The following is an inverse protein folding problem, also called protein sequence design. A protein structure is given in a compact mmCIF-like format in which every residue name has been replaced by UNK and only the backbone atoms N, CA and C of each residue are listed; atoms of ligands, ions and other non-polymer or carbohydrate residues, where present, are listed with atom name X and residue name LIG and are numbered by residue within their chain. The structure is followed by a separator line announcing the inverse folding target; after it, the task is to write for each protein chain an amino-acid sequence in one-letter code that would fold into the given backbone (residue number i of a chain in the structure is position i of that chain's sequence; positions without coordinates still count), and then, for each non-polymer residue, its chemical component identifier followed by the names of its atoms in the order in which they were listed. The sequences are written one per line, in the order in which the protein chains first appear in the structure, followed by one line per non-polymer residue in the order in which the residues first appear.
data_IF_160268073825
#
_entry.id   IF_160268073825
#
_cell.length_a   1.000
_cell.length_b   1.000
_cell.length_c   1.000
_cell.angle_alpha   90.00
_cell.angle_beta   90.00
_cell.angle_gamma   90.00
#
_symmetry.space_group_name_H-M   'P 1'
#
loop_
_entity.id
_entity.type
_entity.pdbx_description
1 polymer ?
#
# COMPACT_ATOMS: atom_id res chain seq x y z
N UNK A 1 6.76 0.60 5.01
CA UNK A 1 6.16 -0.87 5.86
C UNK A 1 7.13 -1.07 6.51
N UNK A 2 6.73 -2.03 8.01
CA UNK A 2 7.80 -2.23 9.32
C UNK A 2 7.65 -3.61 9.57
N UNK A 3 8.75 -4.55 9.66
CA UNK A 3 8.56 -6.28 9.08
C UNK A 3 8.58 -6.80 10.93
N UNK A 4 7.38 -7.89 11.09
CA UNK A 4 7.32 -8.36 12.53
C UNK A 4 7.80 -9.39 12.28
N UNK A 5 8.63 -9.82 13.31
CA UNK A 5 9.18 -11.39 13.31
C UNK A 5 8.45 -11.93 14.51
N UNK A 6 8.16 -12.89 14.32
CA UNK A 6 7.75 -14.05 14.72
C UNK A 6 8.68 -15.18 15.69
N UNK A 7 8.65 -15.90 16.51
CA UNK A 7 9.24 -16.83 16.62
C UNK A 7 8.30 -17.77 17.87
N UNK A 8 8.26 -18.94 17.35
CA UNK A 8 7.10 -20.07 18.06
C UNK A 8 8.27 -20.74 18.30
N UNK A 9 7.86 -22.00 19.39
CA UNK A 9 7.99 -23.00 20.36
C UNK A 9 6.88 -23.90 20.36
N UNK A 10 6.56 -24.97 20.49
CA UNK A 10 6.01 -25.75 21.35
C UNK A 10 5.59 -24.88 22.86
N UNK A 11 5.84 -24.37 23.40
CA UNK A 11 5.22 -23.41 24.66
C UNK A 11 4.72 -21.89 24.31
N UNK A 12 6.06 -21.03 23.63
CA UNK A 12 6.15 -19.74 23.82
C UNK A 12 5.82 -18.90 22.44
N UNK A 13 5.61 -18.10 22.35
CA UNK A 13 5.51 -17.39 20.79
C UNK A 13 5.94 -15.80 21.33
N UNK A 14 6.90 -15.47 20.56
CA UNK A 14 7.41 -14.22 21.03
C UNK A 14 7.26 -13.49 19.21
N UNK A 15 6.48 -11.98 19.41
CA UNK A 15 6.33 -11.01 18.74
C UNK A 15 7.64 -10.40 18.45
N UNK A 16 8.47 -9.72 17.51
CA UNK A 16 9.59 -8.73 17.97
C UNK A 16 9.30 -7.81 16.25
N UNK A 17 9.31 -6.52 16.66
CA UNK A 17 9.01 -4.98 16.12
C UNK A 17 9.99 -4.67 16.33
N UNK A 18 11.18 -3.57 15.39
CA UNK A 18 11.73 -3.00 15.22
C UNK A 18 11.42 -1.33 15.55
N UNK A 19 10.55 -1.45 14.94
CA UNK A 19 9.74 -0.05 14.95
C UNK A 19 8.58 0.12 15.46
N UNK A 20 7.85 1.08 16.29
CA UNK A 20 6.62 1.46 16.87
C UNK A 20 5.60 1.18 15.84
N UNK A 21 4.57 0.48 16.34
CA UNK A 21 3.63 0.54 15.03
C UNK A 21 2.19 0.42 15.95
N UNK A 22 1.25 1.34 15.18
CA UNK A 22 -0.19 1.04 16.02
C UNK A 22 -0.90 0.03 15.67
N UNK A 23 -1.07 -0.77 14.92
CA UNK A 23 -1.62 -2.38 14.54
C UNK A 23 -1.11 -2.86 15.56
N UNK A 24 -0.09 -3.51 16.42
CA UNK A 24 0.29 -3.99 17.53
C UNK A 24 -0.67 -3.88 18.84
N UNK A 25 -1.01 -2.61 19.03
CA UNK A 25 -1.30 -2.32 20.55
C UNK A 25 -3.20 -2.61 20.02
N UNK A 26 -3.66 -1.99 18.84
CA UNK A 26 -4.79 -1.74 18.33
C UNK A 26 -5.34 -3.28 18.16
N UNK A 27 -4.77 -4.30 18.13
CA UNK A 27 -4.74 -5.49 17.99
C UNK A 27 -5.15 -6.12 19.40
N UNK A 28 -4.10 -6.21 20.02
CA UNK A 28 -4.31 -6.46 21.64
C UNK A 28 -5.72 -5.61 22.15
N UNK A 29 -5.90 -4.05 22.09
CA UNK A 29 -6.88 -3.92 22.50
C UNK A 29 -8.31 -4.01 21.45
N UNK A 30 -8.37 -4.84 20.49
CA UNK A 30 -9.50 -5.17 19.66
C UNK A 30 -9.49 -6.54 19.83
N UNK A 31 -8.88 -7.74 20.52
CA UNK A 31 -8.78 -8.89 21.14
C UNK A 31 -9.26 -8.35 22.25
N UNK A 32 -8.98 -7.35 23.28
CA UNK A 32 -9.37 -8.00 24.44
C UNK A 32 -11.10 -7.33 24.55
N UNK A 33 -11.21 -6.00 23.70
CA UNK A 33 -12.43 -5.06 23.77
C UNK A 33 -13.70 -6.61 23.27
N UNK A 34 -13.28 -7.29 22.10
CA UNK A 34 -14.17 -8.46 21.94
C UNK A 34 -14.34 -9.85 22.55
N UNK A 35 -13.49 -9.91 23.55
CA UNK A 35 -13.33 -10.89 24.45
C UNK A 35 -12.98 -12.12 23.41
N UNK A 36 -12.17 -12.33 22.69
CA UNK A 36 -11.80 -13.07 21.64
C UNK A 36 -10.85 -14.05 22.12
N UNK A 37 -11.49 -15.25 22.45
CA UNK A 37 -9.68 -16.39 22.87
C UNK A 37 -9.62 -16.69 21.47
N UNK A 38 -7.99 -16.70 22.00
CA UNK A 38 -7.06 -17.38 21.02
C UNK A 38 -6.52 -18.97 21.40
N UNK A 39 -7.14 -19.83 21.14
CA UNK A 39 -6.83 -21.01 21.45
C UNK A 39 -5.23 -21.71 21.44
N UNK A 40 -4.84 -21.37 20.09
CA UNK A 40 -3.19 -21.69 20.14
C UNK A 40 -2.79 -20.80 19.39
N UNK A 41 -1.50 -20.93 19.25
CA UNK A 41 -0.35 -19.94 18.27
C UNK A 41 -0.44 -20.11 16.96
N UNK A 42 -1.64 -21.02 16.23
CA UNK A 42 -1.26 -21.06 14.88
C UNK A 42 -2.90 -20.35 14.63
N UNK A 43 -3.51 -20.12 15.58
CA UNK A 43 -4.55 -19.18 15.49
C UNK A 43 -4.24 -17.32 15.91
N UNK A 44 -3.50 -17.35 16.77
CA UNK A 44 -2.72 -16.03 16.79
C UNK A 44 -1.75 -15.38 15.81
N UNK A 45 -1.19 -16.13 15.09
CA UNK A 45 -0.28 -15.73 14.34
C UNK A 45 -1.53 -15.78 12.94
N UNK A 46 -2.47 -16.38 12.84
CA UNK A 46 -3.62 -15.93 11.78
C UNK A 46 -3.76 -14.62 12.09
N UNK A 47 -4.49 -14.45 13.10
CA UNK A 47 -5.08 -13.01 13.58
C UNK A 47 -4.23 -12.13 13.52
N UNK A 48 -2.73 -12.08 13.58
CA UNK A 48 -2.18 -11.03 13.57
C UNK A 48 -2.21 -10.82 11.85
N UNK A 49 -1.80 -11.61 11.01
CA UNK A 49 -2.01 -11.04 9.91
C UNK A 49 -3.41 -10.22 9.15
N UNK A 50 -4.17 -11.41 9.70
CA UNK A 50 -5.21 -10.69 9.50
C UNK A 50 -5.48 -9.29 10.22
N UNK A 51 -5.06 -8.84 10.69
CA UNK A 51 -4.68 -7.34 11.80
C UNK A 51 -4.13 -7.05 10.66
N UNK A 52 -3.00 -7.39 10.30
CA UNK A 52 -1.84 -6.50 9.29
C UNK A 52 -2.69 -6.25 7.86
N UNK A 53 -3.73 -7.13 7.57
CA UNK A 53 -4.14 -6.86 6.02
C UNK A 53 -5.25 -5.96 6.29
N UNK A 54 -6.24 -5.63 7.09
CA UNK A 54 -6.91 -4.69 7.68
C UNK A 54 -6.35 -3.41 7.75
N UNK A 55 -4.84 -3.01 8.05
CA UNK A 55 -3.92 -2.25 8.57
C UNK A 55 -3.69 -1.64 6.85
N UNK A 56 -3.26 -2.79 5.78
CA UNK A 56 -3.17 -2.32 4.61
C UNK A 56 -4.16 -1.82 4.05
N UNK A 57 -5.20 -2.03 3.98
CA UNK A 57 -6.55 -1.60 3.54
C UNK A 57 -6.77 0.33 4.08
N UNK A 58 -6.39 0.08 5.27
CA UNK A 58 -6.57 1.45 6.11
C UNK A 58 -5.25 2.20 5.27
N UNK A 59 -4.33 2.00 5.05
CA UNK A 59 -3.40 2.68 4.46
C UNK A 59 -3.54 3.17 3.05
N UNK A 60 -3.81 1.98 2.62
CA UNK A 60 -3.88 2.34 0.94
C UNK A 60 -5.38 3.36 0.68
N UNK A 61 -6.43 2.76 1.60
CA UNK A 61 -7.42 4.20 1.40
C UNK A 61 -6.70 5.43 1.60
N UNK A 62 -6.44 5.54 2.88
CA UNK A 62 -5.34 7.47 2.70
C UNK A 62 -4.01 7.01 1.71
N UNK A 63 -3.24 6.25 1.06
CA UNK A 63 -2.82 6.86 0.01
C UNK A 63 -3.80 7.30 -1.45
N UNK A 64 -4.58 6.59 -1.61
CA UNK A 64 -5.87 7.17 -2.56
C UNK A 64 -6.14 8.56 -2.50
N UNK A 65 -6.20 8.84 -1.06
CA UNK A 65 -6.82 10.16 -0.37
C UNK A 65 -5.81 11.29 -0.87
N UNK A 66 -4.61 10.90 -0.73
CA UNK A 66 -3.28 11.82 -1.03
C UNK A 66 -2.98 11.78 -2.62
N UNK A 67 -3.54 10.61 -3.07
CA UNK A 67 -3.51 11.05 -4.82
C UNK A 67 -4.83 11.44 -5.27
N UNK A 68 -5.30 11.82 -4.86
CA UNK A 68 -6.81 12.31 -5.31
C UNK A 68 -6.50 13.74 -4.47
N UNK A 69 -6.17 14.21 -3.81
CA UNK A 69 -5.60 15.49 -3.65
C UNK A 69 -4.33 15.90 -4.34
N UNK A 70 -3.46 15.34 -4.33
CA UNK A 70 -2.16 15.99 -5.47
C UNK A 70 -2.85 16.11 -6.72
N UNK A 71 -3.72 15.18 -7.45
CA UNK A 71 -4.52 15.07 -8.67
C UNK A 71 -4.90 16.41 -8.94
N UNK A 72 -5.82 16.93 -7.60
CA UNK A 72 -6.39 18.37 -7.42
C UNK A 72 -5.91 19.85 -7.97
N UNK A 73 -4.77 19.35 -6.85
CA UNK A 73 -3.07 20.33 -6.90
C UNK A 73 -2.86 20.39 -8.09
N UNK A 74 -2.67 19.59 -8.75
CA UNK A 74 -1.91 19.22 -10.27
C UNK A 74 -2.90 20.05 -11.27
N UNK A 75 -3.85 19.83 -11.13
CA UNK A 75 -5.05 20.43 -12.69
C UNK A 75 -4.84 22.27 -11.84
N UNK A 76 -4.55 22.42 -11.12
CA UNK A 76 -4.74 24.21 -10.73
C UNK A 76 -3.64 24.69 -11.10
N UNK A 77 -1.97 24.22 -10.84
CA UNK A 77 -0.60 24.78 -11.28
C UNK A 77 0.38 22.93 -10.98
N UNK A 78 0.81 22.84 -12.33
CA UNK A 78 1.68 21.78 -12.40
C UNK A 78 2.80 22.18 -11.40
N UNK A 79 3.22 21.44 -10.12
CA UNK A 79 4.28 22.59 -9.70
C UNK A 79 5.21 20.75 -9.41
N UNK A 80 6.40 21.16 -9.34
CA UNK A 80 7.47 19.90 -9.08
C UNK A 80 7.61 18.90 -7.63
N UNK A 81 6.74 19.92 -6.92
CA UNK A 81 6.63 19.08 -5.51
C UNK A 81 5.53 17.96 -5.70
N UNK A 82 4.21 18.38 -6.19
CA UNK A 82 3.15 17.40 -6.44
C UNK A 82 3.63 16.46 -7.04
N UNK A 83 4.37 16.45 -7.89
CA UNK A 83 5.03 15.53 -8.89
C UNK A 83 5.75 14.38 -8.22
N UNK A 84 6.54 14.53 -7.34
CA UNK A 84 7.16 13.87 -6.28
C UNK A 84 6.71 13.59 -5.75
N UNK A 85 5.43 14.07 -4.72
CA UNK A 85 4.86 13.31 -4.09
C UNK A 85 3.97 12.65 -4.62
N UNK A 86 3.30 12.43 -5.67
CA UNK A 86 3.38 10.80 -6.54
C UNK A 86 3.84 10.16 -6.81
N UNK A 87 5.17 10.35 -7.19
CA UNK A 87 6.41 9.35 -7.37
C UNK A 87 6.49 8.92 -5.84
N UNK A 88 6.73 9.50 -4.86
CA UNK A 88 6.52 8.96 -3.01
C UNK A 88 5.64 7.81 -3.02
N UNK A 89 4.26 8.22 -3.46
CA UNK A 89 3.40 7.95 -2.82
C UNK A 89 3.04 6.13 -4.15
N UNK A 90 3.47 6.23 -5.35
CA UNK A 90 4.08 5.45 -6.17
C UNK A 90 5.18 4.09 -5.70
N UNK A 91 6.18 4.73 -4.89
CA UNK A 91 7.43 4.15 -4.28
C UNK A 91 6.57 3.23 -3.08
N UNK A 92 5.65 3.45 -2.26
CA UNK A 92 4.88 2.90 -1.39
C UNK A 92 4.43 2.09 -1.45
N UNK A 93 3.76 2.23 -3.17
CA UNK A 93 2.26 1.05 -3.55
C UNK A 93 3.82 0.02 -3.12
N UNK A 94 4.47 0.13 -4.17
CA UNK A 94 5.54 -0.94 -4.71
C UNK A 94 5.96 -1.58 -3.06
N UNK A 95 6.18 -0.93 -2.02
CA UNK A 95 6.47 -1.92 -0.74
C UNK A 95 4.97 -2.09 -0.44
N UNK A 96 4.29 -1.61 -0.19
CA UNK A 96 2.75 -2.61 0.09
C UNK A 96 2.63 -3.95 -1.10
N UNK A 97 3.04 -3.68 -2.21
CA UNK A 97 2.92 -5.12 -3.12
C UNK A 97 3.48 -6.10 -2.48
N UNK A 98 4.97 -5.96 -2.25
CA UNK A 98 5.62 -6.51 -1.80
C UNK A 98 5.55 -7.22 -0.73
N UNK A 99 5.28 -6.47 0.49
CA UNK A 99 5.06 -7.07 1.70
C UNK A 99 3.59 -7.76 1.83
N UNK A 100 2.75 -7.55 0.94
CA UNK A 100 1.32 -8.64 0.95
C UNK A 100 1.64 -9.97 0.26
N UNK A 101 2.39 -9.58 -0.57
CA UNK A 101 3.16 -10.94 -1.60
C UNK A 101 3.60 -12.01 -0.33
N UNK A 102 4.35 -11.43 0.50
CA UNK A 102 5.41 -11.89 1.57
C UNK A 102 4.43 -12.17 2.35
N UNK A 103 3.74 -11.49 2.95
CA UNK A 103 2.47 -12.34 3.80
C UNK A 103 2.23 -13.51 3.28
N UNK A 104 1.55 -13.45 1.91
CA UNK A 104 0.71 -14.84 1.22
C UNK A 104 1.43 -15.72 0.82
N UNK A 105 2.79 -15.64 0.52
CA UNK A 105 3.54 -16.75 0.84
C UNK A 105 4.15 -17.62 2.21
N UNK A 106 4.00 -16.46 3.24
CA UNK A 106 3.59 -16.78 4.58
C UNK A 106 2.90 -18.12 4.90
N UNK A 107 1.80 -17.28 4.96
CA UNK A 107 0.55 -18.15 5.38
C UNK A 107 0.05 -19.67 4.34
N UNK A 108 0.89 -19.42 3.05
CA UNK A 108 0.39 -20.76 2.00
C UNK A 108 1.62 -21.78 2.64
N UNK A 109 2.63 -21.48 3.94
CA UNK A 109 3.72 -22.16 4.43
C UNK A 109 3.32 -22.48 5.52
N UNK A 110 2.79 -21.68 6.54
CA UNK A 110 2.02 -22.15 7.42
C UNK A 110 1.77 -23.43 7.93
N UNK A 111 0.52 -24.08 7.11
CA UNK A 111 0.16 -25.12 7.15
C UNK A 111 1.48 -26.07 7.72
N UNK A 112 2.31 -26.06 6.49
CA UNK A 112 3.66 -26.87 7.01
C UNK A 112 3.93 -26.94 8.09
N UNK A 113 4.14 -25.82 9.16
CA UNK A 113 4.81 -25.78 9.71
C UNK A 113 4.28 -26.15 11.51
N UNK A 114 3.09 -26.47 11.17
CA UNK A 114 2.45 -26.58 12.69
C UNK A 114 1.16 -28.05 12.16
N UNK A 115 0.84 -28.71 13.02
CA UNK A 115 0.53 -30.05 13.13
C UNK A 115 -0.96 -29.84 12.43
N UNK A 116 -1.44 -30.93 12.44
CA UNK A 116 -3.10 -31.18 12.24
C UNK A 116 -4.23 -30.35 13.28
N UNK A 117 -3.58 -31.05 13.94
CA UNK A 117 -4.49 -31.10 15.61
C UNK A 117 -4.74 -29.19 15.97
N UNK A 118 -3.51 -28.23 14.68
CA UNK A 118 -3.78 -26.64 15.31
C UNK A 118 -4.74 -25.90 14.40
N UNK A 119 -5.25 -26.93 13.63
CA UNK A 119 -6.10 -26.24 11.94
C UNK A 119 -7.57 -26.33 13.09
N UNK A 120 -7.50 -25.80 14.32
CA UNK A 120 -9.12 -25.76 14.51
C UNK A 120 -10.27 -24.93 13.97
N UNK A 121 -9.58 -23.94 13.18
CA UNK A 121 -10.86 -22.62 12.47
C UNK A 121 -10.11 -22.67 11.13
N UNK A 122 -10.69 -23.30 9.97
CA UNK A 122 -10.31 -23.25 8.83
C UNK A 122 -10.89 -22.13 8.33
N UNK A 123 -12.31 -21.42 8.40
CA UNK A 123 -12.62 -20.20 8.27
C UNK A 123 -11.72 -19.12 8.30
N UNK A 124 -11.29 -18.67 9.66
CA UNK A 124 -10.06 -17.58 9.60
C UNK A 124 -8.92 -17.92 8.12
N UNK A 125 -8.69 -19.21 8.58
CA UNK A 125 -7.67 -19.09 7.42
C UNK A 125 -8.06 -18.31 6.05
N UNK A 126 -9.03 -19.19 5.38
CA UNK A 126 -9.89 -18.46 4.40
C UNK A 126 -10.33 -16.94 4.39
N UNK A 127 -10.39 -15.97 5.61
CA UNK A 127 -10.36 -15.12 5.76
C UNK A 127 -9.90 -14.07 5.04
N UNK A 128 -8.42 -14.70 6.28
CA UNK A 128 -7.17 -14.14 6.10
C UNK A 128 -6.08 -14.08 4.76
N UNK A 129 -7.12 -15.09 4.06
CA UNK A 129 -6.12 -14.89 2.43
C UNK A 129 -7.26 -14.16 1.73
N UNK A 130 -8.85 -14.19 1.64
CA UNK A 130 -9.55 -12.62 1.13
C UNK A 130 -9.34 -11.51 1.57
N UNK A 131 -8.94 -11.33 2.62
CA UNK A 131 -8.74 -10.05 2.95
C UNK A 131 -6.95 -9.53 2.59
N UNK A 132 -5.97 -10.27 2.28
CA UNK A 132 -4.76 -10.13 1.80
C UNK A 132 -5.06 -10.26 0.19
N UNK A 133 -5.71 -10.96 -0.49
CA UNK A 133 -6.26 -10.83 -1.40
C UNK A 133 -6.90 -9.80 -2.01
N UNK A 134 -7.75 -8.99 -1.14
CA UNK A 134 -8.35 -7.67 -1.26
C UNK A 134 -7.61 -6.81 -1.39
N UNK A 135 -6.23 -6.67 -0.49
CA UNK A 135 -5.17 -5.28 -0.24
C UNK A 135 -4.61 -5.85 -1.61
N UNK A 136 -4.09 -6.83 -1.95
CA UNK A 136 -3.19 -7.21 -3.26
C UNK A 136 -4.36 -6.73 -4.66
N UNK A 137 -5.50 -6.36 -4.52
CA UNK A 137 -6.30 -6.12 -5.59
C UNK A 137 -6.12 -4.76 -5.34
N UNK A 138 -6.57 -4.09 -4.49
CA UNK A 138 -6.48 -2.88 -4.28
C UNK A 138 -4.89 -1.82 -4.80
N UNK A 139 -4.16 -2.68 -3.94
CA UNK A 139 -2.45 -2.22 -4.44
C UNK A 139 -2.30 -2.10 -6.16
N UNK A 140 -2.81 -2.75 -6.56
CA UNK A 140 -2.84 -2.91 -7.97
C UNK A 140 -4.04 -1.77 -9.03
N UNK A 141 -4.79 -2.11 -8.18
CA UNK A 141 -5.68 -0.65 -8.94
C UNK A 141 -5.18 0.66 -8.75
N UNK A 142 -5.20 0.80 -7.77
CA UNK A 142 -4.17 2.22 -6.99
C UNK A 142 -2.77 2.76 -7.67
N UNK A 143 -2.03 1.55 -8.10
CA UNK A 143 -0.59 1.45 -8.79
C UNK A 143 -0.79 2.11 -10.27
N UNK A 144 -1.83 1.06 -10.90
CA UNK A 144 -2.05 1.54 -12.16
C UNK A 144 -3.22 3.20 -12.55
N UNK A 145 -3.78 3.22 -11.07
CA UNK A 145 -4.05 4.55 -11.22
C UNK A 145 -3.63 5.65 -11.39
N UNK A 146 -2.45 5.65 -10.49
CA UNK A 146 -1.26 6.46 -10.27
C UNK A 146 -0.14 6.85 -11.54
N UNK A 147 -0.20 5.72 -12.26
CA UNK A 147 0.51 5.45 -13.11
C UNK A 147 0.30 6.15 -14.37
N UNK A 148 -1.22 6.19 -14.69
CA UNK A 148 -2.15 7.02 -15.76
C UNK A 148 -2.18 8.10 -15.26
N UNK A 149 -2.29 8.59 -14.34
CA UNK A 149 -2.31 9.97 -13.47
C UNK A 149 -0.51 10.59 -14.16
N UNK A 150 0.28 10.26 -13.83
CA UNK A 150 1.41 10.29 -14.16
C UNK A 150 2.07 10.90 -15.43
N UNK A 151 1.37 10.05 -16.22
CA UNK A 151 1.40 9.78 -17.58
C UNK A 151 0.69 11.21 -18.24
N UNK A 152 -0.94 10.98 -17.96
CA UNK A 152 -1.14 11.98 -18.21
C UNK A 152 -0.68 13.54 -18.27
N UNK A 153 -0.27 13.77 -16.77
CA UNK A 153 0.37 15.09 -16.54
C UNK A 153 1.83 15.42 -17.34
N UNK A 154 2.32 14.16 -17.38
CA UNK A 154 3.87 14.28 -17.96
C UNK A 154 3.28 14.69 -20.02
N UNK A 155 2.37 14.08 -20.34
CA UNK A 155 1.41 14.64 -21.84
C UNK A 155 1.39 15.86 -21.70
N UNK A 156 0.57 16.71 -20.51
CA UNK A 156 0.26 18.15 -20.45
C UNK A 156 1.19 19.01 -20.37
N UNK A 157 2.03 18.78 -19.38
CA UNK A 157 3.51 19.30 -19.32
C UNK A 157 4.28 19.33 -20.99
N UNK A 158 4.23 17.98 -21.27
CA UNK A 158 4.96 18.19 -23.19
C UNK A 158 4.14 19.35 -23.97
N UNK A 159 3.17 19.12 -23.53
CA UNK A 159 1.89 20.21 -24.51
C UNK A 159 2.05 21.67 -24.17
N UNK A 160 2.01 22.18 -23.17
CA UNK A 160 2.22 22.82 -22.60
C UNK A 160 3.56 23.56 -23.52
N UNK A 161 4.52 23.18 -22.97
CA UNK A 161 5.72 23.49 -23.35
C UNK A 161 5.77 23.89 -24.75
N UNK A 162 5.56 22.94 -26.07
CA UNK A 162 5.24 23.01 -27.09
C UNK A 162 4.66 24.04 -27.40
N UNK A 163 3.54 24.82 -26.96
CA UNK A 163 2.62 25.27 -27.01
C UNK A 163 3.07 26.85 -27.22
N UNK A 164 4.24 26.93 -25.98
CA UNK A 164 4.97 27.67 -25.61
C UNK A 164 5.84 28.22 -26.56
N UNK A 165 6.93 27.44 -26.81
CA UNK A 165 7.89 26.90 -28.02
C UNK A 165 7.36 27.55 -29.31
N UNK A 166 5.88 27.47 -29.75
CA UNK A 166 5.17 27.65 -30.85
C UNK A 166 4.88 29.31 -30.64
N UNK A 167 4.47 29.55 -29.50
CA UNK A 167 4.61 31.30 -29.71
C UNK A 167 5.78 32.00 -29.68
N UNK A 168 6.66 31.84 -28.84
CA UNK A 168 8.13 32.05 -29.08
C UNK A 168 8.78 31.94 -30.55
N UNK A 169 8.68 31.11 -31.05
CA UNK A 169 9.07 30.92 -32.71
C UNK A 169 8.30 31.73 -33.36
N UNK A 170 7.08 31.79 -33.48
CA UNK A 170 6.23 33.21 -33.49
C UNK A 170 6.79 33.95 -33.60
N UNK A 171 6.59 34.52 -32.63
CA UNK A 171 7.46 36.07 -32.08
C UNK A 171 8.51 36.11 -32.66
N UNK A 172 9.45 35.72 -32.53
CA UNK A 172 10.74 35.51 -33.36
C UNK A 172 10.74 36.25 -34.76
N UNK A 173 9.70 34.87 -35.26
CA UNK A 173 9.56 35.52 -36.95
C UNK A 173 9.08 37.13 -36.90
N UNK A 174 8.15 37.81 -36.47
CA UNK A 174 7.56 39.12 -36.32
C UNK A 174 8.61 39.68 -36.03
N UNK A 175 9.58 39.61 -35.10
CA UNK A 175 10.42 40.33 -34.64
C UNK A 175 11.23 40.78 -35.76
N UNK A 176 11.74 39.35 -36.82
CA UNK A 176 13.14 39.28 -37.49
C UNK A 176 12.40 39.77 -39.23
N UNK A 177 11.04 39.89 -38.93
CA UNK A 177 10.95 40.41 -40.72
C UNK A 177 10.72 42.50 -40.56
N UNK A 178 11.14 43.22 -39.64
CA UNK A 178 11.49 44.19 -39.70
C UNK A 178 12.58 44.83 -39.67
N UNK A 179 13.48 44.08 -39.34
CA UNK A 179 15.30 44.25 -39.41
C UNK A 179 15.30 43.63 -40.94
#
# INVERSE_FOLDING_TARGET
TVPIGIITNNEIIISVCYHSTAMIPDFIEYTRRKGINVPNRYELILRLIYSSSVWFLKYLKQINNEVSTAEKELQQSIRNEDLLRLMNLQKCLVYFNTSIRGNEVMIRKLPKIFNEKDYQNPELLEDVMIELKQAQNMVNIYSDILTGTMDAFASIISNNVNTIMKRMTSLSIVLMVPT
#
